data_IF_231229810640
#
_entry.id   IF_231229810640
#
_cell.length_a   1.000
_cell.length_b   1.000
_cell.length_c   1.000
_cell.angle_alpha   90.00
_cell.angle_beta   90.00
_cell.angle_gamma   90.00
#
_symmetry.space_group_name_H-M   'P 1'
#
loop_
_entity.id
_entity.type
_entity.pdbx_description
1 polymer ?
#
# COMPACT_ATOMS: atom_id res chain seq x y z
N UNK A 1 29.88 -24.87 16.36
CA UNK A 1 29.53 -23.89 15.96
C UNK A 1 28.21 -23.21 15.21
N UNK A 2 28.20 -22.37 16.01
CA UNK A 2 26.82 -21.52 15.98
C UNK A 2 26.44 -21.14 14.15
N UNK A 3 25.45 -22.24 13.53
CA UNK A 3 24.93 -21.62 12.11
C UNK A 3 24.48 -20.30 12.16
N UNK A 4 25.23 -19.30 11.88
CA UNK A 4 25.04 -18.06 11.27
C UNK A 4 23.00 -18.22 10.28
N UNK A 5 22.35 -17.35 10.79
CA UNK A 5 21.32 -17.60 10.24
C UNK A 5 21.23 -16.91 8.88
N UNK A 6 21.31 -17.05 8.35
CA UNK A 6 21.15 -15.92 6.93
C UNK A 6 19.18 -15.68 7.01
N UNK A 7 19.59 -13.57 6.70
CA UNK A 7 18.12 -12.88 7.08
C UNK A 7 17.32 -13.99 5.87
N UNK A 8 17.49 -14.25 5.01
CA UNK A 8 16.64 -14.91 4.08
C UNK A 8 15.75 -17.01 4.89
N UNK A 9 16.89 -17.32 5.87
CA UNK A 9 16.60 -18.81 6.72
C UNK A 9 15.76 -18.19 7.38
N UNK A 10 15.83 -17.22 8.23
CA UNK A 10 14.97 -16.44 9.22
C UNK A 10 13.63 -15.90 8.55
N UNK A 11 13.36 -15.21 8.07
CA UNK A 11 12.18 -15.21 7.28
C UNK A 11 11.20 -16.25 6.46
N UNK A 12 12.07 -17.34 6.16
CA UNK A 12 11.31 -18.75 5.54
C UNK A 12 10.92 -19.29 6.60
N UNK A 13 11.61 -19.29 8.11
CA UNK A 13 11.17 -19.86 9.18
C UNK A 13 9.96 -19.04 9.69
N UNK A 14 9.92 -17.95 9.73
CA UNK A 14 8.83 -16.99 10.11
C UNK A 14 7.66 -17.43 9.66
N UNK A 15 7.41 -17.68 8.05
CA UNK A 15 6.28 -17.71 7.29
C UNK A 15 5.79 -19.03 7.63
N UNK A 16 7.37 -20.07 8.08
CA UNK A 16 6.54 -21.38 8.14
C UNK A 16 5.81 -21.71 9.52
N UNK A 17 6.10 -21.01 10.29
CA UNK A 17 5.60 -21.16 11.61
C UNK A 17 4.02 -20.46 11.58
N UNK A 18 3.64 -19.04 10.74
CA UNK A 18 2.47 -18.59 10.32
C UNK A 18 1.64 -19.35 9.31
N UNK A 19 2.19 -20.16 8.47
CA UNK A 19 1.48 -21.30 8.46
C UNK A 19 0.90 -22.22 9.42
N UNK A 20 2.11 -22.77 9.96
CA UNK A 20 1.64 -24.00 10.83
C UNK A 20 0.22 -23.30 11.90
N UNK A 21 0.70 -21.76 12.52
CA UNK A 21 -0.17 -21.28 13.38
C UNK A 21 -1.79 -21.36 12.89
N UNK A 22 -1.79 -20.63 11.24
CA UNK A 22 -3.21 -20.62 10.69
C UNK A 22 -3.81 -21.82 10.54
N UNK A 23 -3.29 -22.63 10.30
CA UNK A 23 -3.44 -24.65 10.04
C UNK A 23 -4.18 -24.64 11.59
N UNK A 24 -3.36 -24.66 12.35
CA UNK A 24 -4.38 -24.84 13.75
C UNK A 24 -4.88 -24.09 14.67
N UNK A 25 -5.58 -23.06 13.56
CA UNK A 25 -6.25 -21.94 13.98
C UNK A 25 -7.69 -22.60 13.60
N UNK A 26 -7.47 -23.33 12.20
CA UNK A 26 -8.04 -23.81 11.74
C UNK A 26 -8.51 -22.68 10.06
N UNK A 27 -7.88 -21.88 9.80
CA UNK A 27 -8.08 -20.51 9.13
C UNK A 27 -7.36 -21.25 7.67
N UNK A 28 -8.08 -21.24 6.19
CA UNK A 28 -7.72 -21.34 5.44
C UNK A 28 -7.76 -19.97 4.45
N UNK A 29 -6.51 -19.34 4.12
CA UNK A 29 -6.40 -17.91 3.05
C UNK A 29 -6.70 -18.24 2.05
N UNK A 30 -7.83 -17.38 1.12
CA UNK A 30 -7.22 -17.23 -0.22
C UNK A 30 -6.48 -17.42 -1.46
N UNK A 31 -5.87 -18.09 -1.95
CA UNK A 31 -4.76 -18.68 -2.60
C UNK A 31 -4.06 -17.08 -3.17
N UNK A 32 -4.66 -16.59 -3.74
CA UNK A 32 -4.51 -15.34 -4.45
C UNK A 32 -3.98 -13.75 -3.52
N UNK A 33 -4.45 -14.26 -2.18
CA UNK A 33 -3.71 -13.26 -1.85
C UNK A 33 -3.29 -13.85 -0.21
N UNK A 34 -3.38 -14.79 -0.13
CA UNK A 34 -2.76 -15.31 0.69
C UNK A 34 -0.80 -15.09 1.41
N UNK A 35 -0.64 -14.49 0.57
CA UNK A 35 0.91 -14.08 0.06
C UNK A 35 0.62 -12.57 1.10
N UNK A 36 0.11 -11.74 0.61
CA UNK A 36 -0.06 -10.13 1.57
C UNK A 36 -0.31 -10.94 2.67
N UNK A 37 -1.50 -11.08 3.15
CA UNK A 37 -1.87 -11.47 4.57
C UNK A 37 -0.60 -11.87 5.18
N UNK A 38 -0.30 -13.24 4.93
CA UNK A 38 0.97 -13.60 5.70
C UNK A 38 2.02 -12.73 5.92
N UNK A 39 2.25 -11.93 4.49
CA UNK A 39 3.64 -11.01 4.85
C UNK A 39 2.89 -9.92 5.95
N UNK A 40 1.74 -9.21 5.70
CA UNK A 40 0.99 -8.29 7.23
C UNK A 40 1.41 -9.32 8.54
N UNK A 41 0.65 -9.96 8.87
CA UNK A 41 1.05 -10.92 9.82
C UNK A 41 2.75 -11.39 10.14
N UNK A 42 3.81 -11.42 9.06
CA UNK A 42 5.03 -11.16 9.42
C UNK A 42 5.18 -10.51 10.00
N UNK A 43 5.40 -9.45 9.59
CA UNK A 43 5.54 -7.69 9.46
C UNK A 43 5.19 -6.73 11.08
N UNK A 44 3.95 -7.41 11.84
CA UNK A 44 3.09 -7.17 12.64
C UNK A 44 2.91 -8.23 14.05
N UNK A 45 3.09 -9.01 13.52
CA UNK A 45 3.11 -10.30 14.93
C UNK A 45 1.59 -10.54 15.19
N UNK A 46 0.55 -10.28 14.29
CA UNK A 46 -0.89 -9.91 14.58
C UNK A 46 -1.52 -10.84 13.79
N UNK A 47 -2.34 -11.80 14.39
CA UNK A 47 -3.13 -13.05 13.18
C UNK A 47 -4.58 -12.11 12.98
N UNK A 48 -4.78 -11.35 13.94
CA UNK A 48 -6.05 -10.48 13.97
C UNK A 48 -6.24 -10.13 12.27
N UNK A 49 -5.83 -9.63 11.30
CA UNK A 49 -5.58 -8.98 10.20
C UNK A 49 -5.99 -10.00 9.32
N UNK A 50 -5.80 -11.37 9.76
CA UNK A 50 -7.11 -12.44 8.56
C UNK A 50 -8.33 -12.04 8.15
N UNK A 51 -8.99 -11.23 9.59
CA UNK A 51 -10.18 -10.90 9.46
C UNK A 51 -10.56 -9.52 8.99
N UNK A 52 -9.31 -8.98 9.25
CA UNK A 52 -9.40 -6.98 9.09
C UNK A 52 -9.10 -6.40 7.59
N UNK A 53 -8.17 -7.57 6.67
CA UNK A 53 -7.86 -7.61 5.41
C UNK A 53 -8.84 -7.57 4.99
N UNK A 54 -9.77 -6.53 4.20
CA UNK A 54 -10.82 -6.66 2.79
C UNK A 54 -9.78 -7.00 1.35
N UNK A 55 -10.33 -7.59 0.76
CA UNK A 55 -9.83 -7.50 -0.48
C UNK A 55 -11.09 -7.30 -1.70
N UNK A 56 -10.77 -6.37 -2.59
CA UNK A 56 -12.21 -6.70 -3.33
C UNK A 56 -11.46 -6.38 -4.81
N UNK A 57 -12.31 -6.73 -6.27
CA UNK A 57 -12.45 -6.76 -7.41
C UNK A 57 -11.11 -6.88 -7.93
N UNK A 58 -10.57 -8.13 -7.12
CA UNK A 58 -9.24 -8.88 -7.55
C UNK A 58 -8.12 -7.96 -7.79
N UNK A 59 -7.55 -7.41 -6.91
CA UNK A 59 -6.74 -6.56 -6.76
C UNK A 59 -5.35 -6.77 -6.66
N UNK A 60 -5.18 -7.63 -6.67
CA UNK A 60 -3.51 -8.73 -7.17
C UNK A 60 -3.71 -8.90 -8.41
N UNK A 61 -4.11 -9.06 -9.71
CA UNK A 61 -4.46 -8.81 -11.14
C UNK A 61 -4.36 -7.71 -11.26
N UNK A 62 -5.27 -6.23 -10.56
CA UNK A 62 -4.84 -5.25 -10.96
C UNK A 62 -3.69 -4.49 -10.87
N UNK A 63 -2.59 -4.78 -9.76
CA UNK A 63 -1.65 -4.43 -9.31
C UNK A 63 -0.49 -4.77 -10.05
N UNK A 64 -0.76 -5.99 -10.52
CA UNK A 64 0.26 -6.85 -11.41
C UNK A 64 0.46 -6.34 -12.75
N UNK A 65 -0.93 -6.16 -13.62
CA UNK A 65 -1.10 -5.33 -15.09
C UNK A 65 -0.44 -4.27 -14.82
N UNK A 66 -1.05 -3.23 -14.07
CA UNK A 66 -0.58 -1.78 -13.61
C UNK A 66 0.76 -1.41 -13.34
N UNK A 67 1.27 -2.46 -12.76
CA UNK A 67 3.35 -2.52 -12.40
C UNK A 67 3.92 -2.47 -13.50
N UNK A 68 3.46 -3.84 -14.28
CA UNK A 68 3.94 -4.47 -15.63
C UNK A 68 3.76 -3.42 -17.08
N UNK A 69 2.74 -2.52 -17.04
CA UNK A 69 2.37 -1.77 -17.48
C UNK A 69 2.93 -0.14 -17.38
N UNK A 70 4.26 -0.31 -16.30
CA UNK A 70 4.60 1.05 -15.65
C UNK A 70 4.19 1.91 -15.01
N UNK A 71 2.67 1.41 -14.06
CA UNK A 71 2.43 2.53 -13.48
C UNK A 71 3.10 3.04 -11.90
N UNK A 72 2.69 4.31 -11.86
CA UNK A 72 3.30 4.79 -10.89
C UNK A 72 2.53 4.36 -9.48
N UNK A 73 3.72 4.85 -8.47
CA UNK A 73 2.76 4.21 -6.87
C UNK A 73 3.15 5.43 -6.65
N UNK A 74 1.61 5.50 -5.91
CA UNK A 74 1.50 7.14 -4.84
C UNK A 74 1.59 7.00 -3.12
N UNK A 75 2.18 7.50 -2.56
CA UNK A 75 2.22 6.91 -0.94
C UNK A 75 1.79 8.31 0.00
N UNK A 76 1.67 8.32 0.61
CA UNK A 76 1.26 9.86 1.63
C UNK A 76 1.89 9.98 2.33
N UNK A 77 3.44 8.94 2.45
CA UNK A 77 4.57 9.36 3.49
C UNK A 77 5.61 8.85 2.83
N UNK A 78 6.40 9.58 3.01
CA UNK A 78 8.18 9.59 2.56
C UNK A 78 8.74 8.18 3.16
N UNK A 79 8.17 7.85 4.49
CA UNK A 79 8.83 6.80 4.67
C UNK A 79 8.00 5.09 4.14
N UNK A 80 6.65 5.67 3.48
CA UNK A 80 5.76 4.21 3.13
C UNK A 80 7.02 4.25 1.59
N UNK A 81 7.10 5.66 0.83
CA UNK A 81 7.80 5.88 -0.16
C UNK A 81 9.13 4.89 0.25
N UNK A 82 9.92 5.36 1.00
CA UNK A 82 11.32 4.55 1.17
C UNK A 82 11.34 2.68 1.40
N UNK A 83 10.35 2.59 1.74
CA UNK A 83 10.13 1.13 1.70
C UNK A 83 9.79 -0.18 0.64
N UNK A 84 9.27 1.36 -0.69
CA UNK A 84 8.92 0.61 -1.86
C UNK A 84 9.66 0.12 -2.36
N UNK A 85 10.50 -1.33 -2.95
CA UNK A 85 11.67 -1.98 -3.85
C UNK A 85 11.81 -0.90 -4.85
N UNK A 86 12.33 0.06 -5.17
CA UNK A 86 13.09 0.78 -6.29
C UNK A 86 13.78 -0.59 -6.84
N UNK A 87 14.84 -1.13 -6.90
CA UNK A 87 14.98 -2.16 -8.00
C UNK A 87 14.15 -2.61 -8.45
N UNK A 88 13.10 -3.28 -7.77
CA UNK A 88 11.87 -4.17 -8.86
C UNK A 88 11.23 -3.28 -9.58
N UNK A 89 10.81 -2.05 -9.17
CA UNK A 89 9.69 -1.03 -9.72
C UNK A 89 10.59 -0.36 -10.63
N UNK A 90 11.86 -0.05 -10.91
CA UNK A 90 12.77 0.44 -12.05
C UNK A 90 12.89 -0.43 -13.22
N UNK A 91 12.93 -1.91 -12.68
CA UNK A 91 12.84 -3.14 -13.81
C UNK A 91 11.32 -2.80 -14.39
N UNK A 92 10.06 -2.36 -13.81
CA UNK A 92 8.67 -2.36 -14.87
C UNK A 92 8.77 -1.19 -15.29
N UNK A 93 9.55 -0.19 -15.38
CA UNK A 93 9.33 1.59 -15.46
C UNK A 93 8.52 2.25 -14.68
N UNK A 94 8.18 1.42 -13.70
CA UNK A 94 7.40 2.53 -12.51
C UNK A 94 8.28 3.25 -11.68
N UNK A 95 7.31 4.45 -11.17
CA UNK A 95 8.24 5.25 -9.80
C UNK A 95 6.95 5.20 -8.93
N UNK A 96 8.03 5.50 -7.62
CA UNK A 96 7.62 6.07 -6.78
C UNK A 96 7.43 7.67 -6.16
N UNK A 97 6.22 8.16 -5.19
CA UNK A 97 6.23 9.57 -5.32
C UNK A 97 5.68 9.56 -4.22
N UNK A 98 5.90 10.68 -3.24
CA UNK A 98 5.34 11.38 -2.09
C UNK A 98 5.33 12.68 -2.27
N UNK A 99 4.25 13.51 -2.10
CA UNK A 99 3.98 15.03 -2.52
C UNK A 99 3.94 15.58 -1.23
N UNK A 100 3.92 14.89 0.01
CA UNK A 100 3.69 15.40 1.41
C UNK A 100 4.62 16.69 1.60
N UNK A 101 5.99 16.74 1.24
CA UNK A 101 6.81 17.74 1.55
C UNK A 101 6.99 18.93 0.60
N UNK A 102 6.36 19.10 -0.68
CA UNK A 102 5.72 20.09 -1.28
C UNK A 102 5.12 21.32 -1.03
N UNK A 103 5.79 22.12 -1.37
CA UNK A 103 5.47 24.09 -1.52
C UNK A 103 4.00 23.79 -1.74
N UNK A 104 3.80 23.90 -2.71
CA UNK A 104 2.47 23.72 -3.37
C UNK A 104 1.16 22.87 -2.76
N UNK A 105 1.71 21.94 -2.17
CA UNK A 105 0.73 20.97 -1.19
C UNK A 105 0.43 21.18 -0.19
N UNK A 106 1.03 22.18 1.01
CA UNK A 106 1.27 23.19 1.65
C UNK A 106 0.51 24.03 1.72
N UNK A 107 0.56 24.82 0.76
CA UNK A 107 0.17 26.18 0.48
C UNK A 107 -1.27 25.87 0.12
N UNK A 108 -1.73 24.57 -1.21
CA UNK A 108 -3.28 23.85 -0.75
C UNK A 108 -3.68 23.56 -0.29
N UNK A 109 -3.17 23.24 0.86
CA UNK A 109 -3.70 22.69 2.32
C UNK A 109 -3.97 23.94 3.55
N UNK A 110 -3.59 24.95 3.53
CA UNK A 110 -3.59 26.36 4.13
C UNK A 110 -5.07 26.94 3.34
N UNK A 111 -4.99 27.17 2.08
CA UNK A 111 -5.98 27.60 1.34
C UNK A 111 -7.23 27.15 1.45
N UNK A 112 -7.15 26.03 1.82
CA UNK A 112 -8.73 24.85 1.37
C UNK A 112 -9.20 24.46 2.94
N UNK A 113 -8.16 24.86 4.27
CA UNK A 113 -8.62 24.54 5.28
C UNK A 113 -8.51 23.20 5.52
N UNK A 114 -7.59 21.99 4.71
CA UNK A 114 -7.61 20.75 4.61
C UNK A 114 -6.26 20.55 5.11
N UNK A 115 -6.43 19.03 5.72
CA UNK A 115 -4.59 18.00 5.86
C UNK A 115 -4.06 18.00 4.45
N UNK A 116 -2.39 18.09 5.12
CA UNK A 116 -1.32 18.33 3.85
C UNK A 116 -1.40 16.95 3.45
N UNK A 117 -2.59 16.07 3.65
CA UNK A 117 -2.27 14.79 3.14
C UNK A 117 -3.73 14.81 2.26
N UNK A 118 -4.78 15.16 2.29
CA UNK A 118 -5.59 15.53 1.09
C UNK A 118 -5.06 16.31 0.46
N UNK A 119 -4.33 17.64 0.23
CA UNK A 119 -3.62 18.17 -0.60
C UNK A 119 -2.99 17.18 -1.00
N UNK A 120 -2.12 16.93 -0.77
CA UNK A 120 -1.10 15.82 -1.49
C UNK A 120 -2.02 14.75 -2.17
N UNK A 121 -3.22 14.25 -1.98
CA UNK A 121 -4.27 13.04 -2.66
C UNK A 121 -4.48 14.16 -4.33
N UNK A 122 -4.94 15.29 -3.90
CA UNK A 122 -5.49 15.91 -4.79
C UNK A 122 -4.23 16.59 -6.03
N UNK A 123 -3.19 16.89 -5.70
CA UNK A 123 -1.99 17.15 -6.76
C UNK A 123 -2.03 15.51 -7.27
N UNK A 124 -2.02 14.21 -6.40
CA UNK A 124 -1.14 13.17 -6.56
C UNK A 124 -2.58 12.45 -7.80
N UNK A 125 -3.58 12.66 -7.62
CA UNK A 125 -4.89 12.22 -8.67
C UNK A 125 -4.93 12.87 -9.95
N UNK A 126 -4.50 14.44 -9.85
CA UNK A 126 -4.48 15.12 -10.80
C UNK A 126 -3.48 15.10 -12.03
N UNK A 127 -1.71 14.42 -11.56
CA UNK A 127 -0.78 13.87 -11.98
C UNK A 127 -0.81 12.77 -12.21
N UNK A 128 -1.27 11.73 -11.85
CA UNK A 128 -1.36 10.33 -12.07
C UNK A 128 -2.49 10.03 -11.44
N UNK A 129 -3.50 9.99 -12.44
CA UNK A 129 -4.86 9.55 -11.95
C UNK A 129 -5.08 8.33 -12.41
N UNK A 130 -4.33 7.30 -12.63
CA UNK A 130 -4.16 5.62 -13.26
C UNK A 130 -3.25 5.22 -12.27
N UNK A 131 -2.68 5.85 -11.31
CA UNK A 131 -1.34 5.14 -10.57
C UNK A 131 -2.14 4.19 -9.42
N UNK A 132 -1.32 3.27 -8.61
CA UNK A 132 -1.47 2.91 -7.43
C UNK A 132 -1.41 3.76 -6.08
N UNK A 133 -2.33 4.07 -5.45
CA UNK A 133 -2.19 4.84 -4.29
C UNK A 133 -1.98 3.90 -2.76
N UNK A 134 -1.05 4.37 -2.47
CA UNK A 134 -0.59 3.19 -1.32
C UNK A 134 -1.03 4.42 0.13
N UNK A 135 -1.61 4.15 1.05
CA UNK A 135 -1.70 4.85 2.30
C UNK A 135 -1.83 4.22 3.28
N UNK A 136 -0.68 4.88 3.96
CA UNK A 136 -0.76 3.82 5.19
C UNK A 136 -0.69 4.94 6.56
N UNK A 137 -0.92 5.92 6.52
CA UNK A 137 -0.98 6.75 7.59
C UNK A 137 -2.08 7.76 7.79
N UNK A 138 -2.80 8.32 6.70
CA UNK A 138 -3.87 9.33 7.43
C UNK A 138 -5.10 8.55 6.43
N UNK A 139 -6.14 8.56 7.20
CA UNK A 139 -7.56 8.41 7.13
C UNK A 139 -8.05 9.59 6.24
N UNK A 140 -7.78 10.89 6.30
CA UNK A 140 -7.89 12.17 5.22
C UNK A 140 -7.39 11.80 4.08
N UNK A 141 -6.69 11.27 3.78
CA UNK A 141 -5.80 10.67 2.58
C UNK A 141 -6.71 10.09 1.72
N UNK A 142 -7.08 9.34 1.95
CA UNK A 142 -8.35 8.09 1.77
C UNK A 142 -9.71 8.88 1.25
N UNK A 143 -10.17 9.81 2.27
CA UNK A 143 -11.34 10.43 2.25
C UNK A 143 -11.68 11.36 1.13
N UNK A 144 -10.26 12.25 0.99
CA UNK A 144 -10.22 12.55 0.11
C UNK A 144 -9.86 11.98 -1.96
N UNK A 145 -9.29 11.14 -1.47
CA UNK A 145 -9.18 9.69 -2.87
C UNK A 145 -10.58 9.19 -3.18
N UNK A 146 -11.91 9.04 -1.90
CA UNK A 146 -12.81 9.08 -2.27
C UNK A 146 -14.00 10.07 -2.47
N UNK A 147 -13.73 11.38 -2.20
CA UNK A 147 -14.44 12.70 -2.82
C UNK A 147 -13.98 12.45 -4.21
N UNK A 148 -12.67 12.32 -4.82
CA UNK A 148 -12.14 12.92 -5.94
C UNK A 148 -13.13 11.30 -7.20
N UNK A 149 -13.05 10.60 -6.51
CA UNK A 149 -13.39 9.22 -7.71
C UNK A 149 -14.94 9.27 -7.73
N UNK A 150 -15.65 10.00 -6.77
CA UNK A 150 -16.99 10.01 -6.56
C UNK A 150 -17.07 11.76 -7.85
N UNK A 151 -16.09 12.75 -7.81
CA UNK A 151 -16.42 13.72 -8.48
C UNK A 151 -15.63 13.58 -10.07
N UNK A 152 -14.74 13.08 -10.19
CA UNK A 152 -14.37 13.08 -11.34
C UNK A 152 -14.07 11.64 -12.20
N UNK A 153 -14.66 11.79 -13.09
CA UNK A 153 -14.37 10.75 -13.74
C UNK A 153 -13.19 10.20 -14.39
N UNK A 154 -12.31 11.37 -14.53
CA UNK A 154 -11.11 11.15 -15.07
C UNK A 154 -9.81 10.39 -14.17
N UNK A 155 -10.70 10.48 -12.59
CA UNK A 155 -9.53 9.67 -12.15
C UNK A 155 -10.11 8.54 -11.77
N UNK A 156 -9.01 7.39 -11.95
CA UNK A 156 -9.50 5.97 -11.75
C UNK A 156 -8.09 5.41 -11.95
N UNK A 157 -8.06 5.47 -10.92
CA UNK A 157 -6.79 4.98 -9.84
C UNK A 157 -6.76 3.02 -10.31
N UNK A 158 -5.37 2.44 -10.39
CA UNK A 158 -5.76 1.13 -10.51
C UNK A 158 -5.88 0.18 -9.84
N UNK A 159 -5.33 0.73 -8.43
CA UNK A 159 -5.53 -0.24 -7.34
C UNK A 159 -5.14 1.30 -5.89
N UNK A 160 -6.39 1.16 -4.89
CA UNK A 160 -5.65 1.69 -3.93
C UNK A 160 -5.40 0.77 -2.82
N UNK A 161 -4.65 0.92 -1.80
CA UNK A 161 -4.11 0.44 -0.68
C UNK A 161 -4.50 1.28 0.22
N UNK A 162 -5.31 0.85 1.38
CA UNK A 162 -6.25 2.02 2.17
C UNK A 162 -5.86 1.32 3.48
N UNK A 163 -4.44 1.28 4.32
CA UNK A 163 -4.09 0.69 5.72
C UNK A 163 -3.65 1.43 6.66
N UNK A 164 -4.43 2.74 6.59
CA UNK A 164 -4.09 3.75 7.66
C UNK A 164 -4.22 3.19 8.89
N UNK A 165 -3.04 4.27 10.12
CA UNK A 165 -3.42 3.90 11.19
C UNK A 165 -4.47 4.28 11.83
N UNK A 166 -5.12 3.48 12.66
CA UNK A 166 -6.47 3.89 13.74
C UNK A 166 -6.18 4.57 14.62
N UNK A 167 -7.09 5.24 15.22
CA UNK A 167 -7.28 4.96 16.71
C UNK A 167 -8.76 4.47 17.58
#
# INVERSE_FOLDING_TARGET
>A
SKKECLPADIEARSFSIIAKELEEMGITLPDDTAFITKRVIHTTADFSYVEQLVYQNDPVSHAVQALKSGAWIVTDTNMAKAGVSKTFLSSLRGQVVCYMADEDVAQDAKAHGTTRAAASMRKAAKEHPNAIFAVGNAPTALMELKRIWENDPAFRPALVIGVPVGF
#
